data_IF_211517475368
#
_entry.id   IF_211517475368
#
_cell.length_a   1.000
_cell.length_b   1.000
_cell.length_c   1.000
_cell.angle_alpha   90.00
_cell.angle_beta   90.00
_cell.angle_gamma   90.00
#
_symmetry.space_group_name_H-M   'P 1'
#
loop_
_entity.id
_entity.type
_entity.pdbx_description
1 polymer ?
#
# COMPACT_ATOMS: atom_id res chain seq x y z
N UNK A 1 -7.27 8.07 -8.66
CA UNK A 1 -7.10 9.13 -8.24
C UNK A 1 -5.79 10.02 -9.06
N UNK A 2 -5.21 11.08 -9.26
CA UNK A 2 -4.44 11.45 -9.93
C UNK A 2 -2.86 11.39 -8.84
N UNK A 3 -1.77 10.68 -9.74
CA UNK A 3 -0.65 10.30 -9.40
C UNK A 3 0.41 11.18 -9.64
N UNK A 4 0.80 11.97 -8.62
CA UNK A 4 2.14 13.08 -8.60
C UNK A 4 3.70 12.43 -7.92
N UNK A 5 4.32 12.68 -8.44
CA UNK A 5 5.69 12.97 -8.50
C UNK A 5 5.91 12.59 -7.10
N UNK A 6 6.00 13.06 -6.07
CA UNK A 6 5.70 12.95 -4.98
C UNK A 6 4.84 11.65 -4.09
N UNK A 7 4.10 11.23 -4.79
CA UNK A 7 3.10 10.28 -4.15
C UNK A 7 3.60 8.65 -4.87
N UNK A 8 4.01 9.17 -6.00
CA UNK A 8 4.58 7.95 -7.00
C UNK A 8 6.25 7.39 -6.00
N UNK A 9 6.59 8.61 -5.76
CA UNK A 9 7.73 8.01 -5.34
C UNK A 9 7.94 7.62 -3.48
N UNK A 10 6.94 8.44 -2.74
CA UNK A 10 6.88 7.46 -1.48
C UNK A 10 5.93 6.03 -1.49
N UNK A 11 5.42 5.80 -2.86
CA UNK A 11 5.23 4.40 -2.64
C UNK A 11 5.73 3.28 -3.40
N UNK A 12 7.29 3.88 -3.96
CA UNK A 12 7.99 3.51 -3.96
C UNK A 12 9.18 3.13 -2.70
N UNK A 13 8.81 4.00 -1.96
CA UNK A 13 9.86 3.87 -0.65
C UNK A 13 9.04 2.61 0.24
N UNK A 14 7.90 2.76 0.42
CA UNK A 14 7.46 2.21 0.79
C UNK A 14 7.48 0.64 0.89
N UNK A 15 7.61 0.45 -0.42
CA UNK A 15 7.67 -0.82 -1.01
C UNK A 15 9.35 -1.07 -1.03
N UNK A 16 10.23 -0.28 -0.48
CA UNK A 16 11.65 -0.76 0.01
C UNK A 16 12.31 -1.30 -1.61
N UNK A 17 11.84 -0.15 -2.74
CA UNK A 17 12.36 -0.41 -4.04
C UNK A 17 13.09 0.54 -4.44
N UNK A 18 14.09 0.58 -5.49
CA UNK A 18 14.78 1.14 -6.23
C UNK A 18 14.62 1.90 -7.43
N UNK A 19 14.48 2.82 -7.78
CA UNK A 19 14.07 3.29 -9.27
C UNK A 19 13.97 2.40 -10.37
N UNK A 20 14.98 1.79 -10.72
CA UNK A 20 15.35 1.08 -11.42
C UNK A 20 14.23 -0.66 -11.76
N UNK A 21 13.86 -0.78 -9.92
CA UNK A 21 12.51 -1.69 -9.71
C UNK A 21 11.73 -1.60 -10.26
N UNK A 22 11.08 -0.03 -9.45
CA UNK A 22 9.69 0.55 -10.30
C UNK A 22 9.79 0.59 -11.76
N UNK A 23 10.91 0.98 -12.43
CA UNK A 23 10.98 1.69 -13.36
C UNK A 23 10.04 0.11 -14.20
N UNK A 24 11.06 -0.95 -13.99
CA UNK A 24 11.09 -2.23 -14.60
C UNK A 24 9.22 -2.89 -14.34
N UNK A 25 8.88 -2.86 -13.21
CA UNK A 25 7.27 -2.83 -13.18
C UNK A 25 6.26 -2.27 -13.80
N UNK A 26 6.59 -0.75 -14.23
CA UNK A 26 5.96 -0.12 -14.81
C UNK A 26 6.33 0.18 -16.30
N UNK A 27 7.45 -0.73 -16.96
CA UNK A 27 7.55 -0.78 -18.44
C UNK A 27 8.43 0.15 -18.50
N UNK A 28 9.17 0.87 -17.47
CA UNK A 28 10.25 1.92 -17.64
C UNK A 28 11.84 1.85 -17.64
N UNK A 29 12.51 2.40 -18.25
CA UNK A 29 13.77 2.62 -17.87
C UNK A 29 14.14 3.33 -16.97
N UNK A 30 15.04 3.58 -16.61
CA UNK A 30 15.84 4.42 -15.25
C UNK A 30 15.25 5.87 -15.85
N UNK A 31 16.04 6.15 -16.91
CA UNK A 31 15.71 8.06 -17.02
C UNK A 31 13.96 7.94 -16.94
N UNK A 32 13.07 7.60 -17.79
CA UNK A 32 12.13 7.30 -17.76
C UNK A 32 11.60 7.78 -16.56
N UNK A 33 11.67 6.85 -15.34
CA UNK A 33 10.70 6.84 -14.30
C UNK A 33 12.02 7.63 -13.15
N UNK A 34 12.70 8.23 -13.28
CA UNK A 34 13.62 9.70 -12.91
C UNK A 34 12.57 10.76 -13.34
N UNK A 35 12.71 10.85 -14.34
CA UNK A 35 11.84 12.36 -14.94
C UNK A 35 10.32 12.09 -14.14
N UNK A 36 9.75 10.97 -13.97
CA UNK A 36 8.73 10.69 -13.62
C UNK A 36 8.39 10.94 -12.38
N UNK A 37 9.65 10.92 -11.34
CA UNK A 37 9.83 11.20 -9.96
C UNK A 37 10.24 12.87 -9.54
N UNK A 38 10.56 13.69 -10.48
CA UNK A 38 10.73 14.61 -10.83
C UNK A 38 9.63 15.65 -11.63
N UNK A 39 8.47 15.16 -11.59
CA UNK A 39 7.80 15.80 -11.74
C UNK A 39 7.61 16.00 -13.63
N UNK A 40 8.57 16.01 -14.45
CA UNK A 40 9.15 16.17 -15.71
C UNK A 40 8.45 15.60 -16.65
N UNK A 41 7.47 14.03 -16.39
CA UNK A 41 6.70 13.75 -17.48
C UNK A 41 5.70 13.29 -16.82
N UNK A 42 4.20 13.26 -17.83
CA UNK A 42 3.16 12.76 -17.24
C UNK A 42 2.98 11.29 -16.98
N UNK A 43 2.02 10.79 -15.83
CA UNK A 43 1.55 9.59 -15.79
C UNK A 43 0.52 9.21 -16.74
N UNK A 44 0.63 8.53 -17.39
CA UNK A 44 -0.66 7.61 -18.52
C UNK A 44 -1.46 6.79 -17.96
N UNK A 45 -2.83 6.89 -18.30
CA UNK A 45 -3.45 5.93 -17.75
C UNK A 45 -3.27 4.39 -17.30
N UNK A 46 -2.46 3.85 -18.48
CA UNK A 46 -1.69 2.59 -17.89
C UNK A 46 -0.84 2.41 -16.88
N UNK A 47 0.18 3.29 -16.33
CA UNK A 47 1.07 3.29 -15.51
C UNK A 47 0.06 3.93 -14.04
N UNK A 48 -1.05 4.91 -14.29
CA UNK A 48 -1.65 5.13 -12.95
C UNK A 48 -2.35 4.01 -12.49
N UNK A 49 -3.37 3.31 -13.61
CA UNK A 49 -3.65 1.49 -13.32
C UNK A 49 -2.96 0.76 -12.47
N UNK A 50 -0.99 0.65 -13.03
CA UNK A 50 -0.35 -0.41 -12.23
C UNK A 50 0.06 0.54 -10.69
N UNK A 51 0.06 1.45 -10.88
CA UNK A 51 0.40 2.30 -9.58
C UNK A 51 -0.77 2.15 -8.46
N UNK A 52 -2.04 2.15 -8.95
CA UNK A 52 -2.94 1.78 -8.06
C UNK A 52 -3.38 0.78 -7.37
N UNK A 53 -2.94 -0.48 -8.44
CA UNK A 53 -2.97 -2.04 -7.79
C UNK A 53 -1.71 -1.98 -7.08
N UNK A 54 -0.39 -1.19 -7.24
CA UNK A 54 0.56 -1.36 -6.35
C UNK A 54 0.41 -0.57 -4.70
N UNK A 55 -0.37 0.32 -4.81
CA UNK A 55 -0.71 0.66 -3.76
C UNK A 55 -2.02 0.12 -2.75
N UNK A 56 -2.63 -0.47 -3.70
CA UNK A 56 -3.89 -1.40 -2.85
C UNK A 56 -3.03 -2.57 -2.65
N UNK A 57 -2.65 -3.59 -3.15
CA UNK A 57 -1.70 -4.61 -2.47
C UNK A 57 -0.98 -3.98 -1.40
N UNK A 58 -0.06 -3.30 -1.35
CA UNK A 58 0.37 -2.62 0.01
C UNK A 58 -0.67 -2.34 1.40
N UNK A 59 -1.45 -1.75 0.80
CA UNK A 59 -2.44 -1.00 1.77
C UNK A 59 -3.44 -2.56 2.35
N UNK A 60 -3.47 -3.45 1.71
CA UNK A 60 -4.69 -4.59 1.65
C UNK A 60 -3.53 -5.96 2.74
N UNK A 61 -1.95 -5.61 1.95
CA UNK A 61 -1.00 -6.59 2.87
C UNK A 61 -0.33 -6.01 4.41
N UNK A 62 -0.42 -4.50 4.47
CA UNK A 62 -0.40 -4.09 6.01
C UNK A 62 -1.09 -4.32 6.81
N UNK A 63 -2.53 -3.93 6.56
CA UNK A 63 -3.88 -4.11 6.72
C UNK A 63 -3.61 -5.94 7.39
N UNK A 64 -3.60 -6.64 6.64
CA UNK A 64 -3.68 -8.03 7.22
C UNK A 64 -2.54 -8.57 8.17
N UNK A 65 -1.52 -7.68 8.06
CA UNK A 65 -0.22 -7.89 9.04
C UNK A 65 -0.94 -7.63 10.23
N UNK A 66 -1.14 -6.33 10.44
CA UNK A 66 -1.58 -5.73 11.47
C UNK A 66 -2.76 -6.57 12.40
N UNK A 67 -3.85 -6.78 11.74
CA UNK A 67 -4.77 -7.65 12.27
C UNK A 67 -4.66 -9.02 12.59
N UNK A 68 -3.86 -9.70 12.02
CA UNK A 68 -3.22 -11.48 12.00
C UNK A 68 -3.12 -11.11 13.25
N UNK A 69 -1.72 -9.87 13.96
CA UNK A 69 -1.28 -10.13 14.84
C UNK A 69 -2.39 -9.97 16.73
N UNK A 70 -3.80 -9.23 16.28
CA UNK A 70 -4.47 -8.58 16.69
C UNK A 70 -5.34 -9.80 17.10
N UNK A 71 -5.38 -10.25 15.53
CA UNK A 71 -6.57 -11.30 15.80
C UNK A 71 -6.09 -12.88 16.84
N UNK A 72 -5.35 -12.94 16.99
CA UNK A 72 -4.86 -13.97 18.40
C UNK A 72 -4.65 -13.47 19.74
N UNK A 73 -4.71 -12.33 20.04
CA UNK A 73 -4.91 -12.49 21.33
C UNK A 73 -6.27 -11.53 21.40
N UNK A 74 -7.22 -11.49 20.46
CA UNK A 74 -8.65 -10.82 20.67
C UNK A 74 -9.63 -12.69 20.78
N UNK A 75 -8.87 -13.01 20.10
CA UNK A 75 -9.28 -15.04 20.00
C UNK A 75 -9.65 -15.54 21.43
N UNK A 76 -8.19 -15.29 22.17
CA UNK A 76 -7.82 -16.00 23.42
C UNK A 76 -8.23 -15.14 24.56
N UNK A 77 -8.81 -13.47 24.28
CA UNK A 77 -8.86 -12.84 25.64
C UNK A 77 -10.70 -12.92 25.47
N UNK A 78 -11.16 -13.23 24.44
CA UNK A 78 -12.31 -12.90 24.52
C UNK A 78 -13.08 -14.55 24.34
N UNK A 79 -12.39 -15.40 24.47
CA UNK A 79 -12.85 -16.98 23.98
C UNK A 79 -13.51 -17.17 22.76
N UNK A 80 -12.98 -16.52 21.87
CA UNK A 80 -14.03 -16.27 20.51
C UNK A 80 -13.32 -17.49 18.98
N UNK A 81 -13.87 -18.66 18.66
CA UNK A 81 -13.09 -19.18 17.79
C UNK A 81 -13.23 -18.75 16.11
N UNK A 82 -13.66 -17.07 16.15
CA UNK A 82 -13.70 -16.48 14.65
C UNK A 82 -13.59 -15.31 15.27
N UNK A 83 -13.11 -14.50 14.36
CA UNK A 83 -12.84 -12.96 14.27
C UNK A 83 -12.80 -12.88 12.74
N UNK A 84 -13.77 -11.85 12.18
CA UNK A 84 -13.32 -10.85 11.13
C UNK A 84 -12.90 -9.94 10.99
N UNK A 85 -11.66 -9.35 10.04
CA UNK A 85 -10.60 -8.21 10.24
C UNK A 85 -12.22 -6.79 10.29
N UNK A 86 -13.24 -6.72 9.87
CA UNK A 86 -14.19 -5.58 9.81
C UNK A 86 -14.49 -5.79 11.95
N UNK A 87 -14.31 -6.77 12.20
CA UNK A 87 -14.84 -6.80 13.80
C UNK A 87 -13.66 -5.94 14.64
N UNK A 88 -12.29 -6.41 14.10
CA UNK A 88 -11.30 -5.46 14.68
C UNK A 88 -10.89 -4.10 14.15
N UNK A 89 -11.17 -4.00 12.98
CA UNK A 89 -11.68 -2.21 12.73
C UNK A 89 -12.29 -1.78 13.86
N UNK A 90 -13.50 -2.75 14.14
CA UNK A 90 -14.16 -1.55 15.09
C UNK A 90 -14.21 -1.47 16.15
N UNK A 91 -13.70 -2.55 16.74
CA UNK A 91 -12.65 -2.47 18.30
C UNK A 91 -11.57 -1.35 18.05
N UNK A 92 -10.49 -1.16 17.44
CA UNK A 92 -9.55 -0.24 17.65
C UNK A 92 -10.32 1.74 17.32
N UNK A 93 -11.77 1.73 16.50
CA UNK A 93 -12.34 2.65 16.27
C UNK A 93 -12.97 3.54 18.21
N UNK A 94 -13.00 2.29 18.74
CA UNK A 94 -13.93 2.55 20.12
C UNK A 94 -12.62 2.45 20.70
N UNK A 95 -11.71 2.40 20.65
CA UNK A 95 -10.62 2.39 21.65
C UNK A 95 -10.15 4.01 21.39
N UNK A 96 -9.92 4.66 20.54
CA UNK A 96 -9.69 5.39 20.18
C UNK A 96 -10.58 7.36 20.71
N UNK A 97 -11.73 7.24 21.30
CA UNK A 97 -12.41 8.07 22.07
C UNK A 97 -12.65 7.90 23.12
#
# INVERSE_FOLDING_TARGET
MSWDAAKIKKLRLELGWSQAELGRRLGLDTPRMQSLELGHSHVDVEISLHLDRMSQHLSDYSRALKFSCQSDVYIKENSVNQISAFDLESVEENEDL
#
